data_IF_444513521130
#
_entry.id   IF_444513521130
#
_cell.length_a   1.000
_cell.length_b   1.000
_cell.length_c   1.000
_cell.angle_alpha   90.00
_cell.angle_beta   90.00
_cell.angle_gamma   90.00
#
_symmetry.space_group_name_H-M   'P 1'
#
loop_
_entity.id
_entity.type
_entity.pdbx_description
1 polymer ?
#
# COMPACT_ATOMS: atom_id res chain seq x y z
N UNK A 1 2.47 -18.23 -2.58
CA UNK A 1 2.51 -17.16 -2.22
C UNK A 1 3.61 -16.85 -2.18
N UNK A 2 3.32 -16.15 -2.01
CA UNK A 2 3.90 -15.39 -2.32
C UNK A 2 4.24 -14.25 -1.77
N UNK A 3 4.48 -14.45 -1.04
CA UNK A 3 4.71 -13.15 -0.80
C UNK A 3 5.97 -12.75 -1.03
N UNK A 4 6.41 -12.69 -0.50
CA UNK A 4 7.24 -11.92 -0.62
C UNK A 4 8.30 -11.89 -1.97
N UNK A 5 8.79 -11.67 -1.73
CA UNK A 5 9.80 -11.51 -2.18
C UNK A 5 10.40 -10.78 -2.29
N UNK A 6 11.03 -11.21 -1.68
CA UNK A 6 12.32 -10.53 -1.74
C UNK A 6 13.26 -10.61 -2.19
N UNK A 7 14.03 -10.52 -1.84
CA UNK A 7 14.86 -10.14 -2.88
C UNK A 7 16.29 -10.16 -2.42
N UNK A 8 16.50 -11.42 -2.01
CA UNK A 8 17.35 -11.42 -0.97
C UNK A 8 18.71 -10.81 -1.60
N UNK A 9 18.94 -10.28 -3.00
CA UNK A 9 20.03 -9.66 -3.66
C UNK A 9 20.34 -8.19 -2.71
N UNK A 10 19.19 -8.01 -2.02
CA UNK A 10 19.10 -6.67 -1.60
C UNK A 10 19.45 -6.58 -0.93
N UNK A 11 19.92 -7.75 0.17
CA UNK A 11 20.17 -7.94 1.46
C UNK A 11 19.42 -6.84 2.39
N UNK A 12 18.48 -6.48 2.71
CA UNK A 12 17.34 -5.34 3.27
C UNK A 12 16.86 -6.43 3.89
N UNK A 13 16.35 -6.32 4.87
CA UNK A 13 15.25 -7.37 5.76
C UNK A 13 13.98 -6.72 5.66
N UNK A 14 14.05 -6.22 4.10
CA UNK A 14 12.51 -5.79 4.41
C UNK A 14 11.65 -6.76 3.58
N UNK A 15 10.65 -6.78 4.03
CA UNK A 15 9.13 -7.34 3.41
C UNK A 15 8.13 -6.91 3.07
N UNK A 16 7.96 -6.78 1.68
CA UNK A 16 7.18 -6.22 0.89
C UNK A 16 6.31 -7.05 0.62
N UNK A 17 4.57 -6.72 0.84
CA UNK A 17 3.52 -7.46 0.27
C UNK A 17 2.97 -6.53 -0.61
N UNK A 18 2.36 -7.53 -1.69
CA UNK A 18 1.96 -7.22 -2.45
C UNK A 18 -0.01 -8.12 -2.69
N UNK A 19 -0.27 -8.00 -1.90
CA UNK A 19 -1.55 -8.74 -1.23
C UNK A 19 -2.10 -7.54 0.03
N UNK A 20 -3.22 -7.13 0.11
CA UNK A 20 -3.73 -6.03 1.36
C UNK A 20 -3.97 -7.42 2.21
N UNK A 21 -5.20 -8.44 2.30
CA UNK A 21 -5.47 -9.26 3.31
C UNK A 21 -4.19 -10.09 3.19
N UNK A 22 -3.29 -10.59 3.23
CA UNK A 22 -2.07 -11.37 3.39
C UNK A 22 -1.18 -10.10 4.25
N UNK A 23 -0.95 -8.67 4.16
CA UNK A 23 -0.48 -7.72 4.97
C UNK A 23 -0.62 -7.71 6.15
N UNK A 24 -2.66 -7.97 6.26
CA UNK A 24 -3.28 -7.70 7.24
C UNK A 24 -3.15 -8.45 8.27
N UNK A 25 -2.66 -9.54 7.81
CA UNK A 25 -2.65 -10.82 8.97
C UNK A 25 -1.48 -10.90 9.97
N UNK A 26 -0.13 -10.54 8.72
CA UNK A 26 1.14 -9.98 9.12
C UNK A 26 1.24 -8.93 10.22
N UNK A 27 0.46 -7.73 9.78
CA UNK A 27 0.44 -6.74 10.31
C UNK A 27 -0.24 -6.90 12.31
N UNK A 28 -1.05 -7.77 12.19
CA UNK A 28 -1.44 -7.82 13.15
C UNK A 28 -1.02 -8.94 13.75
N UNK A 29 -0.02 -9.65 13.76
CA UNK A 29 0.91 -10.94 14.37
C UNK A 29 2.07 -10.10 14.73
N UNK A 30 2.48 -9.05 14.20
CA UNK A 30 3.73 -8.04 14.30
C UNK A 30 3.13 -6.38 15.19
N UNK A 31 1.89 -6.56 15.25
CA UNK A 31 1.42 -5.61 16.54
C UNK A 31 2.01 -4.20 15.31
N UNK A 32 2.01 -3.96 14.23
CA UNK A 32 2.47 -2.78 13.49
C UNK A 32 1.52 -2.23 12.69
N UNK A 33 1.19 -0.89 12.35
CA UNK A 33 0.71 -0.45 11.47
C UNK A 33 1.01 -0.97 9.69
N UNK A 34 0.09 -0.84 9.39
CA UNK A 34 0.64 -0.71 7.66
C UNK A 34 0.35 0.33 6.79
N UNK A 35 1.60 0.48 5.81
CA UNK A 35 1.62 1.58 5.67
C UNK A 35 1.56 0.82 3.78
N UNK A 36 0.25 1.71 2.93
CA UNK A 36 -0.34 0.80 2.15
C UNK A 36 -0.52 1.88 0.80
N UNK A 37 0.43 1.29 -0.40
CA UNK A 37 1.15 1.84 -1.41
C UNK A 37 -0.28 1.91 -2.74
N UNK A 38 -1.09 2.44 -3.01
CA UNK A 38 -1.61 2.18 -4.29
C UNK A 38 -0.83 2.86 -5.36
N UNK A 39 -0.33 2.06 -5.76
CA UNK A 39 0.05 2.05 -7.18
C UNK A 39 -0.07 1.99 -8.24
N UNK A 40 0.79 1.95 -9.66
CA UNK A 40 0.43 1.34 -10.88
C UNK A 40 2.11 1.37 -11.73
N UNK A 41 2.07 0.12 -12.68
CA UNK A 41 3.58 0.04 -13.01
C UNK A 41 3.84 1.16 -14.32
N UNK A 42 2.35 1.82 -14.71
CA UNK A 42 2.79 2.57 -15.67
C UNK A 42 2.54 3.96 -14.51
N UNK A 43 2.90 4.18 -13.79
CA UNK A 43 2.36 5.83 -12.50
C UNK A 43 3.56 6.17 -12.74
N UNK A 44 3.79 7.57 -13.29
CA UNK A 44 4.91 8.25 -13.61
C UNK A 44 5.11 8.95 -12.34
N UNK A 45 4.22 9.59 -11.66
CA UNK A 45 4.48 9.98 -10.75
C UNK A 45 4.91 9.13 -9.12
N UNK A 46 5.21 7.84 -9.73
CA UNK A 46 4.75 6.55 -8.47
C UNK A 46 6.11 6.52 -8.38
N UNK A 47 7.09 6.46 -10.16
CA UNK A 47 7.97 6.20 -10.37
C UNK A 47 9.11 7.30 -9.32
N UNK A 48 8.52 8.96 -9.63
CA UNK A 48 9.01 9.62 -9.23
C UNK A 48 9.18 9.88 -7.90
N UNK A 49 8.16 9.55 -7.09
CA UNK A 49 8.04 9.07 -5.46
C UNK A 49 9.28 8.30 -5.32
N UNK A 50 9.06 7.33 -5.42
CA UNK A 50 10.28 5.93 -5.42
C UNK A 50 11.46 6.44 -5.39
N UNK A 51 11.82 7.37 -6.67
CA UNK A 51 13.10 7.54 -6.83
C UNK A 51 13.95 9.40 -6.18
N UNK A 52 12.64 9.28 -5.62
CA UNK A 52 13.25 10.77 -4.53
C UNK A 52 12.81 10.60 -3.01
N UNK A 53 11.23 10.68 -2.95
CA UNK A 53 10.89 10.29 -1.22
C UNK A 53 11.63 9.29 -0.85
N UNK A 54 11.43 8.31 -1.46
CA UNK A 54 11.42 6.71 -1.13
C UNK A 54 13.39 6.20 -0.67
N UNK A 55 13.74 7.18 -1.36
CA UNK A 55 15.22 7.40 -1.34
C UNK A 55 16.29 7.81 0.33
N UNK A 56 14.83 8.44 0.39
CA UNK A 56 15.91 9.17 2.06
C UNK A 56 15.66 8.07 2.81
N UNK A 57 17.04 8.22 3.40
CA UNK A 57 17.75 7.31 4.87
C UNK A 57 16.21 7.55 5.72
N UNK A 58 15.29 8.97 6.05
CA UNK A 58 14.49 8.81 7.15
C UNK A 58 13.39 8.08 7.26
N UNK A 59 13.42 8.51 5.90
CA UNK A 59 12.15 7.41 5.13
C UNK A 59 12.12 6.17 5.23
N UNK A 60 13.07 5.46 4.58
CA UNK A 60 13.55 3.77 4.54
C UNK A 60 13.40 3.55 6.09
N UNK A 61 14.22 3.99 6.96
CA UNK A 61 13.99 3.82 8.52
C UNK A 61 12.97 3.89 9.03
N UNK A 62 11.78 4.50 9.05
CA UNK A 62 10.81 4.62 9.53
C UNK A 62 9.66 3.62 8.70
N UNK A 63 10.30 3.82 7.53
CA UNK A 63 8.95 2.09 6.67
C UNK A 63 9.59 0.97 6.75
N UNK A 64 10.47 0.58 7.25
CA UNK A 64 11.57 -0.57 7.79
C UNK A 64 11.15 -0.68 8.97
N UNK A 65 11.61 0.10 9.87
CA UNK A 65 11.14 -0.39 11.55
C UNK A 65 9.95 -0.19 12.05
N UNK A 66 9.11 0.67 11.50
CA UNK A 66 7.55 0.90 11.80
C UNK A 66 6.19 0.23 11.21
N UNK A 67 6.54 0.19 10.07
CA UNK A 67 5.32 -0.21 9.48
C UNK A 67 5.16 -1.72 8.54
N UNK A 68 4.77 -2.13 8.28
CA UNK A 68 4.21 -3.41 7.52
C UNK A 68 3.60 -2.38 6.12
N UNK A 69 4.45 -3.32 4.74
CA UNK A 69 4.96 -2.23 3.39
C UNK A 69 4.10 -3.23 3.05
N UNK A 70 2.67 -2.61 2.26
CA UNK A 70 1.72 -3.24 0.96
C UNK A 70 2.05 -2.33 -0.04
N UNK A 71 2.26 -2.76 -1.25
CA UNK A 71 2.23 -2.86 -2.40
C UNK A 71 1.02 -2.92 -3.42
N UNK A 72 0.24 -2.32 -3.71
CA UNK A 72 -0.90 -2.50 -4.74
C UNK A 72 -0.79 -2.25 -6.06
N UNK A 73 -0.35 -3.03 -6.97
CA UNK A 73 -0.55 -2.21 -8.51
C UNK A 73 -1.77 -1.75 -8.94
N UNK A 74 -2.52 -1.23 -9.24
CA UNK A 74 -3.98 -1.16 -9.22
C UNK A 74 -3.96 -1.58 -11.04
N UNK A 75 -3.15 -1.89 -11.99
CA UNK A 75 -3.22 -2.33 -13.22
C UNK A 75 -2.07 -3.23 -13.53
N UNK A 76 -2.13 -3.98 -12.57
CA UNK A 76 -1.75 -5.74 -12.68
C UNK A 76 -3.26 -6.35 -13.59
N UNK A 77 -2.58 -7.46 -14.33
CA UNK A 77 -2.95 -7.55 -15.38
C UNK A 77 -3.18 -9.16 -14.95
N UNK A 78 -2.57 -9.67 -13.89
CA UNK A 78 -2.59 -11.03 -13.31
C UNK A 78 -4.03 -11.32 -13.03
N UNK A 79 -4.37 -12.71 -13.90
CA UNK A 79 -5.11 -13.10 -13.11
C UNK A 79 -5.67 -13.81 -12.21
N UNK A 80 -7.09 -13.25 -11.11
CA UNK A 80 -7.15 -13.63 -9.98
C UNK A 80 -7.45 -15.06 -9.83
N UNK A 81 -7.15 -15.79 -9.33
CA UNK A 81 -7.54 -17.52 -9.11
C UNK A 81 -8.95 -17.57 -9.27
N UNK A 82 -10.29 -17.15 -9.00
CA UNK A 82 -11.52 -17.38 -9.25
C UNK A 82 -12.12 -15.79 -9.44
N UNK A 83 -12.56 -15.38 -10.34
CA UNK A 83 -13.34 -13.79 -10.70
C UNK A 83 -14.46 -13.59 -9.48
N UNK A 84 -14.11 -12.36 -8.92
CA UNK A 84 -14.94 -12.07 -7.66
C UNK A 84 -16.14 -11.00 -8.52
N UNK A 85 -17.42 -11.35 -7.97
CA UNK A 85 -18.28 -10.38 -8.42
C UNK A 85 -18.79 -9.51 -7.38
N UNK A 86 -19.03 -8.47 -7.88
CA UNK A 86 -19.06 -7.16 -6.89
C UNK A 86 -20.48 -6.46 -7.64
N UNK A 87 -21.08 -5.31 -6.29
CA UNK A 87 -22.03 -4.55 -7.21
C UNK A 87 -21.29 -2.85 -6.64
N UNK A 88 -21.49 -2.52 -7.56
CA UNK A 88 -20.75 -0.71 -7.62
C UNK A 88 -21.60 0.04 -8.27
N UNK A 89 -22.21 0.97 -7.76
CA UNK A 89 -23.02 2.28 -8.74
C UNK A 89 -24.20 1.34 -8.97
N UNK A 90 -25.00 0.63 -8.54
CA UNK A 90 -25.91 -0.28 -8.40
C UNK A 90 -26.21 -1.33 -9.74
N UNK A 91 -24.61 -1.73 -10.19
CA UNK A 91 -24.47 -2.26 -11.21
C UNK A 91 -23.72 -3.51 -10.89
N UNK A 92 -23.74 -4.85 -11.63
CA UNK A 92 -22.79 -5.94 -11.16
C UNK A 92 -21.71 -5.79 -11.80
N UNK A 93 -20.30 -5.93 -11.50
CA UNK A 93 -19.50 -5.81 -11.99
C UNK A 93 -18.42 -7.16 -11.43
N UNK A 94 -17.53 -7.73 -12.55
CA UNK A 94 -17.23 -8.55 -12.22
C UNK A 94 -15.23 -8.41 -12.49
N UNK A 95 -14.49 -8.60 -11.18
CA UNK A 95 -13.29 -8.03 -11.30
C UNK A 95 -12.27 -9.38 -11.61
N UNK A 96 -11.84 -9.52 -12.68
CA UNK A 96 -10.88 -10.70 -13.19
C UNK A 96 -9.29 -10.79 -12.97
N UNK A 97 -8.85 -9.47 -12.59
CA UNK A 97 -7.50 -9.48 -12.22
C UNK A 97 -7.10 -8.82 -11.04
N UNK A 98 -5.37 -9.19 -10.56
CA UNK A 98 -5.38 -8.76 -9.39
C UNK A 98 -5.28 -6.68 -9.36
N UNK A 99 -5.33 -6.41 -10.17
CA UNK A 99 -5.23 -4.91 -10.75
C UNK A 99 -6.97 -4.33 -10.08
N UNK A 100 -7.95 -5.34 -10.88
CA UNK A 100 -9.50 -4.70 -10.98
C UNK A 100 -9.34 -4.96 -9.00
N UNK A 101 -9.02 -5.87 -8.37
CA UNK A 101 -9.49 -6.18 -7.23
C UNK A 101 -8.81 -5.13 -6.40
N UNK A 102 -7.42 -4.21 -6.09
CA UNK A 102 -6.87 -3.79 -5.88
C UNK A 102 -7.71 -1.98 -5.83
N UNK A 103 -7.91 -1.93 -7.26
CA UNK A 103 -8.73 -0.93 -7.96
C UNK A 103 -9.82 -0.41 -7.08
N UNK A 104 -10.53 -1.81 -7.07
CA UNK A 104 -12.19 -1.84 -6.28
C UNK A 104 -11.95 -1.43 -4.69
N UNK A 105 -10.26 -2.08 -4.33
CA UNK A 105 -10.29 -1.88 -2.37
C UNK A 105 -10.19 -0.35 -2.70
N UNK A 106 -9.38 0.08 -3.27
CA UNK A 106 -9.36 1.63 -3.21
C UNK A 106 -10.79 2.77 -3.38
N UNK A 107 -11.13 2.14 -4.47
CA UNK A 107 -12.84 3.03 -4.33
C UNK A 107 -13.89 2.89 -2.65
N UNK A 108 -13.80 1.02 -3.08
CA UNK A 108 -14.77 0.93 -1.60
C UNK A 108 -14.60 1.17 -0.20
N UNK A 109 -13.40 1.50 -0.05
CA UNK A 109 -12.73 1.26 1.04
C UNK A 109 -12.20 2.48 1.53
N UNK A 110 -11.44 3.15 0.64
CA UNK A 110 -11.19 4.35 0.88
C UNK A 110 -11.69 5.60 -0.28
N UNK A 111 -12.56 5.38 -0.52
CA UNK A 111 -13.04 6.33 -1.54
C UNK A 111 -12.25 7.39 -2.52
N UNK A 112 -11.43 6.55 -3.35
CA UNK A 112 -10.24 7.22 -4.29
C UNK A 112 -10.17 6.26 -5.37
N UNK A 113 -9.72 7.13 -6.20
CA UNK A 113 -8.76 6.32 -7.37
C UNK A 113 -7.96 7.53 -8.58
N UNK A 114 -6.74 6.82 -7.07
CA UNK A 114 -5.89 7.64 -7.81
C UNK A 114 -4.33 7.22 -7.79
N UNK A 115 -3.39 7.01 -7.89
CA UNK A 115 -2.22 6.85 -7.69
C UNK A 115 -0.98 7.71 -8.36
N UNK A 116 -0.11 7.98 -7.34
CA UNK A 116 0.17 7.52 -6.15
C UNK A 116 -0.68 7.38 -5.01
N UNK A 117 -0.92 6.79 -4.36
CA UNK A 117 -1.89 7.33 -2.82
C UNK A 117 -1.66 6.23 -1.83
N UNK A 118 -1.06 6.70 -0.57
CA UNK A 118 -0.66 6.41 0.44
C UNK A 118 -1.30 6.48 1.89
N UNK A 119 -1.46 5.00 2.37
CA UNK A 119 -2.92 5.22 3.51
C UNK A 119 -2.12 3.98 4.54
N UNK A 120 -2.19 4.85 5.57
CA UNK A 120 -1.09 4.68 7.11
C UNK A 120 -2.77 3.55 7.92
N UNK A 121 -2.54 2.64 7.94
CA UNK A 121 -3.70 1.91 8.54
C UNK A 121 -3.33 1.04 10.12
N UNK A 122 -3.91 1.25 10.90
CA UNK A 122 -3.81 0.68 12.09
C UNK A 122 -4.12 -1.17 11.88
N UNK A 123 -3.11 -2.09 12.63
CA UNK A 123 -3.53 -3.74 12.09
C UNK A 123 -5.08 -4.19 12.09
N UNK A 124 -5.66 -3.33 12.60
CA UNK A 124 -7.17 -3.99 12.36
C UNK A 124 -7.53 -2.89 10.93
N UNK A 125 -7.12 -2.52 10.34
CA UNK A 125 -7.65 -1.65 9.25
C UNK A 125 -8.08 -0.30 9.48
N UNK A 126 -7.62 0.65 10.14
CA UNK A 126 -8.20 1.61 10.44
C UNK A 126 -7.28 2.88 9.90
N UNK A 127 -8.28 3.80 9.67
CA UNK A 127 -7.23 4.98 9.18
C UNK A 127 -6.56 5.69 10.35
N UNK A 128 -5.20 6.08 10.22
CA UNK A 128 -4.34 6.45 10.99
C UNK A 128 -3.69 7.85 11.17
N UNK A 129 -4.10 8.56 9.73
CA UNK A 129 -3.62 9.45 9.01
C UNK A 129 -4.63 10.16 7.86
N UNK A 130 -4.53 10.98 7.59
CA UNK A 130 -5.49 11.67 6.10
C UNK A 130 -4.26 11.10 5.20
N UNK A 131 -4.81 10.92 3.99
CA UNK A 131 -4.46 9.63 2.76
C UNK A 131 -3.23 10.81 2.42
N UNK A 132 -2.13 10.50 1.92
CA UNK A 132 -1.11 11.36 1.10
C UNK A 132 -0.76 10.85 -0.50
N UNK A 133 -0.87 11.90 -1.28
CA UNK A 133 -0.87 12.10 -2.67
C UNK A 133 0.24 12.11 -3.06
N UNK A 134 0.36 12.21 -4.08
CA UNK A 134 1.94 13.02 -4.72
C UNK A 134 2.73 14.32 -4.47
N UNK A 135 3.50 13.96 -3.51
CA UNK A 135 4.12 15.09 -3.33
C UNK A 135 5.44 14.69 -2.72
N UNK A 136 6.65 15.56 -3.05
CA UNK A 136 8.25 14.93 -3.25
C UNK A 136 8.89 15.77 -2.32
N UNK A 137 7.98 16.43 -1.12
CA UNK A 137 8.38 17.12 -0.33
C UNK A 137 8.62 16.37 0.81
N UNK A 138 10.21 15.57 0.81
CA UNK A 138 10.45 14.67 1.94
C UNK A 138 9.92 15.15 3.75
N UNK A 139 10.47 16.18 3.96
CA UNK A 139 9.82 16.54 5.32
C UNK A 139 8.60 16.64 5.50
N UNK A 140 7.37 16.58 5.04
CA UNK A 140 6.11 16.06 4.74
C UNK A 140 6.32 14.63 4.87
N UNK A 141 6.77 14.36 4.15
CA UNK A 141 6.26 12.41 4.11
C UNK A 141 6.73 12.01 5.44
N UNK A 142 7.78 12.52 6.28
CA UNK A 142 8.07 11.81 7.23
C UNK A 142 7.07 11.94 8.18
N UNK A 143 6.57 13.52 8.44
CA UNK A 143 5.89 13.72 9.21
C UNK A 143 4.39 12.69 8.90
N UNK A 144 3.87 12.77 7.76
CA UNK A 144 3.01 11.93 7.79
C UNK A 144 2.75 10.70 8.64
N UNK A 145 4.38 9.89 8.35
CA UNK A 145 4.85 8.78 8.63
C UNK A 145 4.77 8.59 10.29
N UNK A 146 5.33 10.01 10.72
CA UNK A 146 5.30 9.86 12.22
C UNK A 146 4.23 10.04 12.95
N UNK A 147 3.09 10.62 12.21
CA UNK A 147 1.54 11.36 12.53
C UNK A 147 0.89 9.66 12.86
N UNK A 148 1.25 8.46 11.73
CA UNK A 148 1.00 7.15 12.21
C UNK A 148 1.44 6.50 12.91
N UNK A 149 2.71 6.59 13.23
CA UNK A 149 2.99 5.98 14.17
C UNK A 149 2.49 6.24 15.76
N UNK A 150 2.73 7.39 15.59
CA UNK A 150 2.07 7.96 16.89
C UNK A 150 0.82 8.02 17.37
N UNK A 151 -0.09 7.73 16.50
CA UNK A 151 -1.40 7.53 16.80
C UNK A 151 -1.16 5.58 17.04
N UNK A 152 -0.96 4.96 16.62
CA UNK A 152 -1.26 3.29 16.96
C UNK A 152 -1.23 2.95 18.34
N UNK A 153 -1.03 3.88 19.55
CA UNK A 153 -0.68 3.82 21.06
C UNK A 153 -2.24 4.50 21.30
#
# INVERSE_FOLDING_TARGET
MSTQTFNLSQQTNELVFDDYDKAKVYAKEQGKPMFVDFTGYGCVNCRKMEASVFMDDRVKDILDDEYVMVTLYVDDKTDLPEPITIEEYGKEVTLKTYGDKWSYLQRYKFGANAQPYYILLSPEGKPLASPYGYNEDVEKFVEFLKKGVSKRR
#
